data_IF_100733965758
#
_entry.id   IF_100733965758
#
_cell.length_a   1.000
_cell.length_b   1.000
_cell.length_c   1.000
_cell.angle_alpha   90.00
_cell.angle_beta   90.00
_cell.angle_gamma   90.00
#
_symmetry.space_group_name_H-M   'P 1'
#
loop_
_entity.id
_entity.type
_entity.pdbx_description
1 polymer ?
#
# COMPACT_ATOMS: atom_id res chain seq x y z
N UNK A 1 -28.75 36.60 13.92
CA UNK A 1 -27.76 37.73 13.53
C UNK A 1 -28.44 38.61 12.67
N UNK A 2 -28.22 39.95 12.74
CA UNK A 2 -28.71 40.61 11.70
C UNK A 2 -27.55 41.17 11.11
N UNK A 3 -27.77 41.30 9.24
CA UNK A 3 -27.12 41.73 8.43
C UNK A 3 -27.03 43.04 8.37
N UNK A 4 -25.69 43.03 8.43
CA UNK A 4 -24.83 44.61 7.94
C UNK A 4 -24.26 45.07 6.53
N UNK A 5 -24.95 46.04 5.77
CA UNK A 5 -24.71 46.35 4.71
C UNK A 5 -23.15 47.11 5.12
N UNK A 6 -21.70 46.22 4.46
CA UNK A 6 -20.29 46.83 4.52
C UNK A 6 -19.76 47.29 3.60
N UNK A 7 -18.44 48.20 3.05
CA UNK A 7 -18.03 48.85 2.00
C UNK A 7 -17.09 47.65 1.44
N UNK A 8 -16.94 47.36 0.44
CA UNK A 8 -16.16 45.89 -0.32
C UNK A 8 -15.06 46.79 -0.15
N UNK A 9 -14.71 47.79 -0.20
CA UNK A 9 -13.20 48.26 -0.33
C UNK A 9 -12.62 48.21 1.09
N UNK A 10 -13.25 48.14 2.12
CA UNK A 10 -13.02 48.29 3.53
C UNK A 10 -12.99 46.73 4.09
N UNK A 11 -13.62 45.72 3.28
CA UNK A 11 -13.20 43.91 3.41
C UNK A 11 -11.70 43.50 3.07
N UNK A 12 -10.70 43.41 4.20
CA UNK A 12 -9.49 42.87 3.98
C UNK A 12 -9.32 41.17 4.34
N UNK A 13 -8.52 40.60 3.34
CA UNK A 13 -8.33 38.98 3.74
C UNK A 13 -7.84 38.74 4.86
N UNK A 14 -8.00 37.85 5.89
CA UNK A 14 -7.34 37.43 7.23
C UNK A 14 -6.53 37.05 6.74
N UNK A 15 -4.74 37.49 7.46
CA UNK A 15 -3.62 37.23 7.39
C UNK A 15 -3.69 35.59 7.87
N UNK A 16 -4.38 35.06 8.23
CA UNK A 16 -4.76 33.73 8.64
C UNK A 16 -5.17 32.94 8.32
N UNK A 17 -5.54 33.06 6.30
CA UNK A 17 -6.20 32.56 5.52
C UNK A 17 -5.28 31.22 5.10
N UNK A 18 -5.17 30.07 5.20
CA UNK A 18 -4.32 29.07 4.66
C UNK A 18 -4.45 28.78 3.61
N UNK A 19 -5.73 28.73 2.39
CA UNK A 19 -5.66 28.32 1.30
C UNK A 19 -5.65 29.79 0.20
N UNK A 20 -4.63 29.29 -0.64
CA UNK A 20 -4.44 30.23 -1.48
C UNK A 20 -5.05 30.25 -3.03
N UNK A 21 -5.88 29.38 -3.47
CA UNK A 21 -6.33 28.91 -4.39
C UNK A 21 -7.52 29.20 -4.40
N UNK A 22 -8.19 30.02 -4.66
CA UNK A 22 -10.06 30.20 -4.68
C UNK A 22 -10.67 29.63 -5.91
N UNK A 23 -10.05 29.02 -6.74
CA UNK A 23 -10.73 28.42 -8.00
C UNK A 23 -11.43 29.06 -9.03
N UNK A 24 -12.29 28.97 -9.83
CA UNK A 24 -12.82 29.66 -10.91
C UNK A 24 -14.21 30.32 -10.09
N UNK A 25 -14.76 31.73 -10.19
CA UNK A 25 -15.55 32.45 -9.42
C UNK A 25 -17.01 32.83 -10.17
N UNK A 26 -16.43 32.34 -11.67
CA UNK A 26 -17.24 33.53 -12.78
C UNK A 26 -18.47 32.50 -12.79
N UNK A 27 -18.99 31.45 -12.26
CA UNK A 27 -20.25 30.89 -11.79
C UNK A 27 -21.01 31.75 -10.77
N UNK A 28 -20.43 31.70 -9.95
CA UNK A 28 -20.59 32.43 -8.60
C UNK A 28 -20.76 34.03 -8.84
N UNK A 29 -20.32 34.63 -9.56
CA UNK A 29 -20.53 36.04 -9.91
C UNK A 29 -21.41 35.88 -10.75
N UNK A 30 -21.57 35.24 -12.14
CA UNK A 30 -23.18 35.31 -12.51
C UNK A 30 -24.13 34.87 -11.77
N UNK A 31 -24.42 33.71 -10.65
CA UNK A 31 -25.52 33.87 -9.62
C UNK A 31 -25.50 35.32 -8.93
N UNK A 32 -24.90 35.48 -8.28
CA UNK A 32 -24.60 37.25 -7.85
C UNK A 32 -25.56 38.46 -8.61
N UNK A 33 -25.34 38.21 -10.03
CA UNK A 33 -25.30 39.53 -10.75
C UNK A 33 -26.99 38.91 -11.00
N UNK A 34 -27.61 38.02 -10.90
CA UNK A 34 -29.27 37.68 -11.50
C UNK A 34 -29.82 37.31 -10.27
N UNK A 35 -29.40 36.83 -8.49
CA UNK A 35 -30.09 36.65 -7.80
C UNK A 35 -29.93 37.47 -6.52
N UNK A 36 -28.41 38.43 -6.49
CA UNK A 36 -27.92 39.39 -5.52
C UNK A 36 -27.28 38.45 -4.69
N UNK A 37 -26.61 38.88 -3.47
CA UNK A 37 -25.84 38.23 -2.89
C UNK A 37 -26.89 37.51 -1.17
N UNK A 38 -27.04 36.17 -2.00
CA UNK A 38 -27.87 35.33 -0.95
C UNK A 38 -27.52 35.26 0.03
N UNK A 39 -26.11 35.03 0.37
CA UNK A 39 -25.42 34.20 1.56
C UNK A 39 -24.55 35.55 1.97
N UNK A 40 -24.88 36.12 3.38
CA UNK A 40 -24.04 37.03 4.06
C UNK A 40 -22.51 36.53 4.23
N UNK A 41 -21.87 37.66 4.29
CA UNK A 41 -20.28 36.98 4.41
C UNK A 41 -20.22 37.27 6.15
N UNK A 42 -18.78 36.32 6.10
CA UNK A 42 -18.95 36.89 8.24
C UNK A 42 -17.74 37.37 8.41
N UNK A 43 -17.69 38.97 8.77
CA UNK A 43 -16.53 39.99 8.94
C UNK A 43 -15.99 39.99 10.81
N UNK A 44 -15.01 39.99 10.35
CA UNK A 44 -14.61 40.80 12.07
C UNK A 44 -14.57 42.52 11.97
N UNK A 45 -14.59 43.12 12.68
CA UNK A 45 -14.64 44.39 12.72
C UNK A 45 -13.41 44.32 13.48
N UNK A 46 -12.20 44.87 12.55
CA UNK A 46 -10.83 45.59 12.83
C UNK A 46 -10.62 46.88 12.44
N UNK A 47 -10.52 48.58 13.98
CA UNK A 47 -10.47 49.62 13.53
C UNK A 47 -11.67 49.99 12.83
N UNK A 48 -11.24 50.83 11.15
CA UNK A 48 -12.27 51.09 10.13
C UNK A 48 -12.21 50.50 9.01
N UNK A 49 -11.67 48.62 9.14
CA UNK A 49 -11.65 47.90 8.53
C UNK A 49 -12.13 46.56 8.91
N UNK A 50 -12.64 45.80 8.16
CA UNK A 50 -13.51 44.14 8.08
C UNK A 50 -12.27 43.64 7.65
N UNK A 51 -12.26 42.47 8.61
CA UNK A 51 -11.24 41.38 8.36
C UNK A 51 -12.34 40.01 8.04
N UNK A 52 -11.91 39.38 6.55
CA UNK A 52 -12.66 38.49 6.43
C UNK A 52 -12.36 37.07 7.10
N UNK A 53 -13.41 36.72 7.33
CA UNK A 53 -13.76 35.21 8.14
C UNK A 53 -14.03 34.16 6.96
N UNK A 54 -15.46 34.14 6.46
CA UNK A 54 -15.87 33.55 5.70
C UNK A 54 -16.62 34.15 4.43
N UNK A 55 -16.56 33.40 3.55
CA UNK A 55 -17.08 34.14 1.95
C UNK A 55 -15.77 35.00 1.09
N UNK A 56 -14.63 34.74 1.27
CA UNK A 56 -13.19 34.64 0.57
C UNK A 56 -13.88 34.27 -1.32
N UNK A 57 -14.27 33.22 -1.54
CA UNK A 57 -15.00 33.49 -2.95
C UNK A 57 -15.49 33.89 -3.62
N UNK A 58 -16.80 34.52 -2.68
CA UNK A 58 -17.76 35.63 -2.83
C UNK A 58 -17.63 37.19 -2.79
N UNK A 59 -16.88 37.11 -1.93
CA UNK A 59 -15.84 38.79 -2.11
C UNK A 59 -15.16 39.09 -3.25
N UNK A 60 -14.46 37.87 -3.96
CA UNK A 60 -13.61 37.74 -5.16
C UNK A 60 -14.88 38.15 -6.12
N UNK A 61 -16.09 37.24 -6.18
CA UNK A 61 -17.20 37.41 -7.32
C UNK A 61 -17.66 39.10 -7.33
N UNK A 62 -18.03 39.42 -6.09
CA UNK A 62 -18.61 40.73 -5.63
C UNK A 62 -17.02 42.11 -6.41
N UNK A 63 -16.45 41.57 -6.14
CA UNK A 63 -15.43 42.26 -6.93
C UNK A 63 -15.26 42.70 -8.22
N UNK A 64 -15.20 41.13 -8.92
CA UNK A 64 -14.87 41.07 -10.04
C UNK A 64 -16.26 41.63 -10.52
N UNK A 65 -17.52 42.10 -10.06
CA UNK A 65 -18.89 42.55 -10.51
C UNK A 65 -18.82 44.16 -11.02
N UNK A 66 -17.77 44.39 -10.10
CA UNK A 66 -17.57 46.05 -9.48
C UNK A 66 -18.77 46.44 -8.30
N UNK A 67 -18.74 45.25 -7.50
CA UNK A 67 -19.67 45.79 -6.29
C UNK A 67 -19.48 46.51 -5.40
N UNK A 68 -20.20 47.72 -4.74
CA UNK A 68 -19.68 48.56 -3.96
C UNK A 68 -19.70 48.03 -2.03
N UNK A 69 -20.63 47.15 -2.19
CA UNK A 69 -21.36 46.93 -0.65
C UNK A 69 -21.54 45.47 -0.82
N UNK A 70 -21.42 44.76 -0.02
CA UNK A 70 -21.49 43.57 0.62
C UNK A 70 -22.55 42.94 2.16
N UNK A 71 -23.81 42.38 2.41
CA UNK A 71 -24.34 42.17 3.07
C UNK A 71 -23.48 41.08 3.50
N UNK A 72 -22.97 41.26 5.47
CA UNK A 72 -22.15 40.78 5.72
C UNK A 72 -22.95 40.52 7.71
N UNK A 73 -22.38 39.36 8.57
CA UNK A 73 -22.50 39.50 9.42
C UNK A 73 -21.16 39.97 10.18
N UNK A 74 -21.36 40.95 10.83
CA UNK A 74 -20.39 41.95 11.75
C UNK A 74 -19.64 41.24 12.90
N UNK A 75 -19.07 40.28 13.06
CA UNK A 75 -18.50 39.81 14.42
C UNK A 75 -17.90 40.87 15.29
N UNK A 76 -18.07 41.03 16.78
CA UNK A 76 -17.26 42.43 17.79
C UNK A 76 -16.28 40.79 18.28
N UNK A 77 -15.16 41.66 19.05
CA UNK A 77 -14.78 41.06 20.00
C UNK A 77 -13.80 39.63 19.77
N UNK A 78 -13.46 39.21 18.54
CA UNK A 78 -12.81 37.96 18.08
C UNK A 78 -11.53 38.05 18.45
N UNK A 79 -10.96 37.57 18.74
CA UNK A 79 -8.99 37.78 18.41
C UNK A 79 -8.72 36.74 17.44
N UNK A 80 -7.26 36.93 17.39
CA UNK A 80 -6.92 36.54 16.41
C UNK A 80 -6.74 35.08 16.44
N UNK A 81 -6.89 33.96 17.71
CA UNK A 81 -6.92 32.77 18.04
C UNK A 81 -8.25 31.98 17.24
N UNK A 82 -9.31 32.88 17.68
CA UNK A 82 -10.71 32.09 17.29
C UNK A 82 -10.74 32.56 15.76
N UNK A 83 -10.56 33.51 15.54
CA UNK A 83 -10.20 33.94 14.27
C UNK A 83 -9.83 32.58 13.07
N UNK A 84 -8.18 32.61 13.85
CA UNK A 84 -7.35 31.47 12.86
C UNK A 84 -8.54 30.36 13.12
N UNK A 85 -8.95 29.63 13.75
CA UNK A 85 -9.90 28.39 13.95
C UNK A 85 -10.92 28.04 13.29
N UNK A 86 -11.59 29.22 13.10
CA UNK A 86 -12.98 29.16 11.92
C UNK A 86 -12.32 29.05 11.36
N UNK A 87 -11.57 30.34 10.63
CA UNK A 87 -11.24 30.25 9.12
C UNK A 87 -10.54 28.64 8.69
N UNK A 88 -9.57 28.20 9.36
CA UNK A 88 -9.29 26.66 9.71
C UNK A 88 -10.40 25.98 9.41
N UNK A 89 -11.62 25.67 9.75
CA UNK A 89 -12.75 25.01 9.97
C UNK A 89 -13.54 25.13 8.71
N UNK A 90 -13.38 26.03 8.12
CA UNK A 90 -14.34 26.55 7.13
C UNK A 90 -13.82 25.80 5.90
N UNK A 91 -12.14 26.30 6.23
CA UNK A 91 -11.36 25.45 4.81
C UNK A 91 -11.64 23.91 4.93
N UNK A 92 -11.41 23.12 5.33
CA UNK A 92 -11.42 22.05 5.30
C UNK A 92 -12.92 21.08 5.21
N UNK A 93 -14.39 22.02 5.50
CA UNK A 93 -15.56 21.91 5.08
C UNK A 93 -15.80 22.06 3.14
N UNK A 94 -14.67 22.32 2.45
CA UNK A 94 -15.00 23.26 1.21
C UNK A 94 -14.46 22.14 0.08
N UNK A 95 -13.17 21.34 0.90
CA UNK A 95 -12.60 20.68 -0.58
C UNK A 95 -11.21 20.95 0.64
N UNK A 96 -10.55 18.98 0.13
CA UNK A 96 -9.56 19.03 1.10
C UNK A 96 -8.26 19.70 0.98
N UNK A 97 -8.03 20.27 2.17
CA UNK A 97 -6.42 21.00 2.32
C UNK A 97 -5.29 19.76 1.67
N UNK A 98 -4.03 20.75 1.01
CA UNK A 98 -3.15 20.58 1.07
C UNK A 98 -2.32 19.75 2.00
N UNK A 99 -1.38 18.91 2.20
CA UNK A 99 -0.43 18.48 3.70
C UNK A 99 0.03 19.96 3.99
N UNK A 100 0.86 20.78 3.41
CA UNK A 100 1.33 21.79 3.55
C UNK A 100 0.42 22.77 3.97
N UNK A 101 -0.96 23.09 3.84
CA UNK A 101 -1.61 23.97 4.09
C UNK A 101 -2.63 23.70 5.71
N UNK A 102 -2.44 22.48 5.82
CA UNK A 102 -2.88 21.40 6.89
C UNK A 102 -1.62 22.27 8.06
N UNK A 103 -0.79 21.88 8.06
CA UNK A 103 0.59 21.94 8.41
C UNK A 103 0.70 23.21 9.36
N UNK A 104 0.71 24.55 7.93
CA UNK A 104 0.82 26.13 7.92
C UNK A 104 -0.83 26.31 9.18
N UNK A 105 -1.91 26.10 9.19
CA UNK A 105 -2.94 25.85 9.89
C UNK A 105 -3.24 25.70 11.09
N UNK A 106 -2.67 24.16 11.47
CA UNK A 106 -2.12 23.98 12.97
C UNK A 106 -1.40 25.05 13.56
N UNK A 107 -0.05 24.99 12.62
CA UNK A 107 1.26 25.73 13.17
C UNK A 107 0.83 27.14 13.63
N UNK A 108 0.00 27.94 12.75
CA UNK A 108 -0.26 29.10 13.45
C UNK A 108 -1.59 29.35 14.19
N UNK A 109 -2.38 28.38 14.52
CA UNK A 109 -3.14 27.62 15.76
C UNK A 109 -2.32 27.51 17.06
N UNK A 110 -1.41 26.72 16.95
CA UNK A 110 -0.71 26.48 18.04
C UNK A 110 0.01 27.95 18.51
N UNK A 111 0.84 28.46 17.31
CA UNK A 111 1.42 30.10 17.92
C UNK A 111 0.71 30.57 18.46
N UNK A 112 -1.00 31.16 18.12
CA UNK A 112 -1.64 32.03 18.84
C UNK A 112 -1.88 31.26 20.20
N UNK A 113 -1.34 30.33 20.14
CA UNK A 113 -2.26 29.62 22.12
C UNK A 113 -3.37 28.62 22.37
N UNK A 114 -3.71 28.30 20.76
CA UNK A 114 -5.03 27.60 20.69
C UNK A 114 -4.23 26.25 21.40
N UNK A 115 -5.35 25.71 21.85
CA UNK A 115 -4.93 24.36 22.76
C UNK A 115 -4.82 23.05 21.30
N UNK A 116 -4.05 21.83 21.56
CA UNK A 116 -3.66 20.90 20.59
C UNK A 116 -4.42 20.35 20.17
N UNK A 117 -5.96 19.99 21.56
CA UNK A 117 -7.06 18.92 21.34
C UNK A 117 -7.82 19.95 20.43
N UNK A 118 -7.95 21.76 20.49
CA UNK A 118 -9.29 22.64 19.98
C UNK A 118 -8.56 22.42 17.98
N UNK A 119 -7.09 22.46 18.24
CA UNK A 119 -6.41 22.82 16.68
C UNK A 119 -6.74 21.24 15.91
N UNK A 120 -6.78 20.35 16.73
CA UNK A 120 -7.01 18.79 15.95
C UNK A 120 -8.60 19.04 15.23
N UNK A 121 -9.07 19.33 16.75
CA UNK A 121 -11.07 19.40 16.03
C UNK A 121 -10.80 19.99 14.62
N UNK A 122 -10.36 21.30 15.03
CA UNK A 122 -10.50 22.47 13.71
C UNK A 122 -10.06 21.89 12.52
N UNK A 123 -8.75 21.46 12.76
CA UNK A 123 -8.13 20.65 11.37
C UNK A 123 -8.42 19.22 11.01
N UNK A 124 -9.78 18.87 11.46
CA UNK A 124 -10.55 17.68 11.33
C UNK A 124 -9.45 16.42 11.59
N UNK A 125 -8.66 16.07 12.54
CA UNK A 125 -7.45 15.11 12.20
C UNK A 125 -7.68 14.65 13.50
N UNK A 126 -6.97 13.41 13.97
CA UNK A 126 -7.15 12.73 15.50
C UNK A 126 -6.11 13.93 16.61
N UNK A 127 -6.33 13.70 17.61
CA UNK A 127 -6.11 14.47 18.84
C UNK A 127 -3.93 13.97 18.78
N UNK A 128 -3.83 12.33 18.96
CA UNK A 128 -2.38 12.18 19.27
C UNK A 128 -1.42 12.24 17.71
N UNK A 129 -2.86 12.56 16.59
CA UNK A 129 -1.78 12.97 15.31
C UNK A 129 -1.81 14.32 15.87
N UNK A 130 -2.28 14.91 15.65
CA UNK A 130 -1.66 16.91 15.94
C UNK A 130 -0.54 17.02 17.16
N UNK A 131 -0.80 16.02 18.31
CA UNK A 131 0.41 15.98 19.09
C UNK A 131 1.84 15.56 18.65
N UNK A 132 1.62 14.22 17.99
CA UNK A 132 2.96 13.83 17.24
C UNK A 132 3.18 15.13 16.43
N UNK A 133 2.38 15.71 15.75
CA UNK A 133 3.20 17.06 14.37
C UNK A 133 3.96 18.31 15.44
N UNK A 134 3.19 18.40 16.85
CA UNK A 134 3.93 19.15 17.75
C UNK A 134 4.98 18.79 17.92
N UNK A 135 5.28 17.32 18.46
CA UNK A 135 6.77 16.92 18.76
C UNK A 135 7.44 16.97 17.85
N UNK A 136 7.66 16.48 16.33
CA UNK A 136 7.70 16.62 15.31
C UNK A 136 8.33 18.00 14.68
N UNK A 137 7.76 19.28 15.04
CA UNK A 137 8.39 20.31 15.07
C UNK A 137 9.19 20.76 15.78
N UNK A 138 9.57 19.85 16.49
CA UNK A 138 10.63 20.25 17.75
C UNK A 138 12.24 19.28 17.08
N UNK A 139 12.21 18.38 16.14
CA UNK A 139 13.03 17.96 15.41
C UNK A 139 13.06 18.38 14.42
N UNK A 140 12.33 18.89 13.61
CA UNK A 140 12.80 19.74 12.04
C UNK A 140 13.13 21.04 11.97
N UNK A 141 13.58 21.38 11.21
CA UNK A 141 14.53 22.39 11.14
C UNK A 141 13.24 23.88 10.74
N UNK A 142 13.56 25.04 11.26
CA UNK A 142 12.26 25.73 11.21
C UNK A 142 11.23 26.18 9.75
N UNK A 143 12.39 25.68 8.71
CA UNK A 143 12.50 25.98 7.46
C UNK A 143 10.95 25.14 6.75
N UNK A 144 11.29 23.81 7.45
CA UNK A 144 10.73 22.32 7.17
C UNK A 144 9.43 22.28 7.64
N UNK A 145 9.12 22.86 8.58
CA UNK A 145 7.75 23.01 9.72
C UNK A 145 6.24 22.67 8.68
N UNK A 146 6.74 23.56 7.71
CA UNK A 146 5.31 23.98 7.36
C UNK A 146 5.24 23.27 5.22
N UNK A 147 6.07 22.15 5.10
CA UNK A 147 6.08 21.67 3.70
C UNK A 147 5.38 20.34 3.96
N UNK A 148 4.87 19.49 5.10
CA UNK A 148 4.32 18.44 5.10
C UNK A 148 3.77 17.96 6.47
N UNK A 149 2.94 18.09 6.63
CA UNK A 149 1.83 17.53 8.30
C UNK A 149 2.38 16.40 8.33
N UNK A 150 2.07 15.45 7.48
CA UNK A 150 2.50 14.18 7.84
C UNK A 150 3.32 12.94 7.77
N UNK A 151 4.51 13.98 7.11
CA UNK A 151 5.97 13.91 7.52
C UNK A 151 6.19 14.33 8.53
N UNK A 152 5.78 15.30 8.98
CA UNK A 152 6.08 15.77 10.71
C UNK A 152 5.44 15.30 11.87
N UNK A 153 4.28 14.67 11.55
CA UNK A 153 3.79 14.09 12.51
C UNK A 153 4.63 13.20 12.36
N UNK A 154 4.91 11.88 11.43
CA UNK A 154 5.56 10.94 11.69
C UNK A 154 6.87 11.33 11.81
N UNK A 155 7.81 11.91 11.87
CA UNK A 155 9.09 12.44 12.88
C UNK A 155 8.63 12.49 14.24
N UNK A 156 7.48 13.27 14.70
CA UNK A 156 6.89 13.19 15.93
C UNK A 156 6.78 11.80 16.55
N UNK A 157 6.42 10.93 15.79
CA UNK A 157 6.27 9.73 16.77
C UNK A 157 7.36 8.95 16.87
N UNK A 158 8.90 9.27 16.21
CA UNK A 158 10.00 9.13 16.66
C UNK A 158 11.29 10.16 17.19
N UNK A 159 10.52 10.77 17.55
CA UNK A 159 11.19 11.98 18.24
C UNK A 159 11.92 11.64 19.31
N UNK A 160 11.55 10.38 20.20
CA UNK A 160 13.01 9.98 20.83
C UNK A 160 14.06 9.49 20.16
N UNK A 161 14.03 9.00 19.07
CA UNK A 161 15.01 7.95 18.47
C UNK A 161 16.01 8.25 17.40
N UNK A 162 15.44 9.15 16.70
CA UNK A 162 15.51 10.38 15.15
C UNK A 162 17.14 10.76 15.85
N UNK A 163 18.17 11.06 14.22
CA UNK A 163 19.31 11.73 14.50
C UNK A 163 18.91 12.81 13.48
N UNK A 164 19.72 13.78 13.38
CA UNK A 164 19.61 14.93 12.63
C UNK A 164 19.59 14.23 10.80
N UNK A 165 20.51 13.41 11.21
CA UNK A 165 20.56 12.30 9.38
C UNK A 165 19.32 11.60 9.24
N UNK A 166 19.16 11.07 9.95
CA UNK A 166 17.41 10.39 10.15
C UNK A 166 16.23 11.22 9.88
N UNK A 167 16.16 12.87 9.98
CA UNK A 167 15.32 13.88 9.85
C UNK A 167 15.53 13.92 8.77
N UNK A 168 16.95 14.32 7.86
CA UNK A 168 17.43 14.80 6.78
C UNK A 168 16.78 13.66 5.99
N UNK A 169 17.10 12.35 6.30
CA UNK A 169 16.60 11.42 5.43
C UNK A 169 15.20 11.36 5.12
N UNK A 170 14.28 10.87 6.00
CA UNK A 170 12.71 11.54 6.01
C UNK A 170 12.10 12.51 5.18
N UNK A 171 13.22 13.63 5.20
CA UNK A 171 12.40 15.23 4.37
C UNK A 171 12.95 14.54 2.86
N UNK A 172 14.09 13.85 2.57
CA UNK A 172 14.39 13.72 0.98
C UNK A 172 13.65 12.85 0.82
N UNK A 173 12.78 11.89 1.25
CA UNK A 173 12.18 10.95 0.36
C UNK A 173 10.09 11.35 0.12
N UNK A 174 9.97 11.06 -0.74
CA UNK A 174 8.24 11.32 -1.36
C UNK A 174 7.40 10.16 -1.25
N UNK A 175 7.86 9.21 -0.87
CA UNK A 175 6.80 8.04 -0.40
C UNK A 175 6.37 8.11 1.10
N UNK A 176 5.12 7.87 1.65
CA UNK A 176 5.12 8.05 3.06
C UNK A 176 5.94 6.50 3.40
N UNK A 177 5.93 5.39 2.81
CA UNK A 177 6.47 4.31 3.33
C UNK A 177 7.81 4.77 3.20
N UNK A 178 8.62 5.10 2.11
CA UNK A 178 10.03 5.42 2.20
C UNK A 178 10.45 5.94 3.95
N UNK A 179 9.59 7.40 4.25
CA UNK A 179 9.91 7.51 5.16
C UNK A 179 9.62 7.17 6.55
N UNK A 180 8.42 5.89 6.68
CA UNK A 180 8.17 5.20 7.67
C UNK A 180 9.50 4.18 7.85
N UNK A 181 10.11 3.43 6.74
CA UNK A 181 10.69 2.57 6.35
C UNK A 181 12.21 3.53 7.43
N UNK A 182 12.61 4.97 7.26
CA UNK A 182 13.82 5.16 7.92
C UNK A 182 13.29 6.05 9.52
N UNK A 183 11.86 5.89 9.64
CA UNK A 183 12.02 6.16 11.18
C UNK A 183 12.02 4.65 11.95
N UNK A 184 11.59 3.74 10.81
CA UNK A 184 11.21 2.46 11.77
C UNK A 184 13.20 1.43 12.05
N UNK A 185 13.95 2.07 10.82
CA UNK A 185 15.67 1.58 10.85
C UNK A 185 15.94 2.52 11.96
N UNK A 186 15.74 3.64 12.49
CA UNK A 186 15.77 4.69 13.63
C UNK A 186 15.62 3.77 14.97
N UNK A 187 14.30 3.33 15.05
CA UNK A 187 13.68 2.50 16.02
C UNK A 187 14.29 1.09 16.34
N UNK A 188 14.47 0.62 15.60
CA UNK A 188 15.13 -0.78 15.71
C UNK A 188 16.53 -0.63 15.56
N UNK A 189 17.36 0.30 15.48
CA UNK A 189 18.25 0.98 15.94
C UNK A 189 18.63 1.03 17.23
N UNK A 190 17.75 1.80 18.08
CA UNK A 190 17.57 1.93 18.91
C UNK A 190 17.26 0.72 19.97
N UNK A 191 16.60 0.00 19.49
CA UNK A 191 15.54 -0.90 20.51
C UNK A 191 17.29 -2.13 20.28
N UNK A 192 17.73 -2.26 19.08
CA UNK A 192 19.77 -3.11 19.50
C UNK A 192 20.31 -2.72 20.71
N UNK A 193 20.62 -1.53 20.27
CA UNK A 193 21.55 -0.62 21.60
C UNK A 193 20.65 -1.01 22.95
N UNK A 194 19.61 -1.06 23.25
CA UNK A 194 18.95 -1.19 24.37
C UNK A 194 18.88 -2.39 24.67
N UNK A 195 18.60 -3.31 23.93
CA UNK A 195 19.29 -4.89 24.33
C UNK A 195 20.37 -5.45 24.13
N UNK A 196 21.51 -4.41 23.68
CA UNK A 196 22.55 -4.90 23.81
C UNK A 196 22.92 -4.70 25.25
N UNK A 197 22.63 -3.35 25.70
CA UNK A 197 22.86 -2.67 27.22
C UNK A 197 22.46 -3.76 27.82
N UNK A 198 21.10 -4.65 27.99
CA UNK A 198 20.35 -5.25 28.92
C UNK A 198 21.36 -6.77 28.67
N UNK A 199 21.82 -7.22 27.56
CA UNK A 199 22.27 -8.48 27.73
C UNK A 199 23.68 -7.78 28.57
N UNK A 200 24.30 -7.11 28.21
CA UNK A 200 25.42 -6.59 29.10
C UNK A 200 25.26 -6.61 30.44
N UNK A 201 24.21 -6.23 30.88
CA UNK A 201 23.93 -6.44 32.73
C UNK A 201 23.65 -7.94 32.98
N UNK A 202 23.53 -8.80 32.31
CA UNK A 202 22.70 -10.43 32.22
C UNK A 202 24.12 -10.85 33.08
N UNK A 203 25.60 -9.88 32.05
CA UNK A 203 27.10 -10.85 32.10
C UNK A 203 26.83 -11.63 30.26
N UNK A 204 26.42 -11.28 29.74
CA UNK A 204 26.13 -11.83 28.16
C UNK A 204 27.22 -11.06 27.41
N UNK A 205 27.98 -11.27 27.07
CA UNK A 205 29.28 -10.42 26.02
C UNK A 205 28.57 -10.25 24.26
N UNK A 206 28.21 -8.76 23.76
CA UNK A 206 27.50 -8.29 22.76
C UNK A 206 28.38 -8.51 21.94
N UNK A 207 28.64 -9.48 20.41
CA UNK A 207 29.88 -8.91 20.02
C UNK A 207 29.29 -9.22 18.29
N UNK A 208 29.93 -8.53 17.25
CA UNK A 208 29.20 -8.16 15.86
C UNK A 208 29.42 -9.74 15.43
N UNK A 209 29.06 -10.23 14.90
CA UNK A 209 28.56 -11.64 13.77
C UNK A 209 30.27 -11.58 13.19
N UNK A 210 30.50 -10.99 12.50
CA UNK A 210 31.59 -10.89 11.28
C UNK A 210 32.92 -11.14 12.64
N UNK A 211 33.40 -10.34 13.86
CA UNK A 211 34.08 -11.45 15.10
C UNK A 211 34.04 -12.87 15.63
N UNK A 212 32.97 -13.34 15.10
CA UNK A 212 32.85 -15.17 14.88
C UNK A 212 34.09 -15.82 14.46
N UNK A 213 34.75 -16.67 15.29
CA UNK A 213 35.70 -17.49 14.60
C UNK A 213 35.18 -18.80 14.34
N UNK A 214 36.04 -19.80 13.25
CA UNK A 214 35.55 -20.70 13.38
C UNK A 214 35.79 -21.52 14.87
N UNK A 215 34.74 -22.42 15.22
CA UNK A 215 33.93 -23.12 16.70
C UNK A 215 33.15 -22.13 17.44
N UNK A 216 32.54 -21.19 17.04
CA UNK A 216 31.44 -20.74 17.71
C UNK A 216 29.93 -21.35 16.55
N UNK A 217 29.26 -21.96 17.40
CA UNK A 217 27.94 -22.21 17.00
C UNK A 217 26.77 -21.53 17.74
N UNK A 218 25.67 -21.69 17.30
CA UNK A 218 23.87 -21.35 17.74
C UNK A 218 23.88 -21.89 18.73
N UNK A 219 23.33 -21.02 20.22
CA UNK A 219 22.89 -21.66 21.37
C UNK A 219 21.64 -21.05 21.45
N UNK A 220 20.88 -21.81 22.27
CA UNK A 220 19.40 -21.42 22.90
C UNK A 220 19.44 -20.32 24.25
N UNK A 221 20.69 -19.32 24.28
CA UNK A 221 20.74 -18.46 25.32
C UNK A 221 20.96 -18.69 26.53
N UNK A 222 20.62 -20.33 27.16
CA UNK A 222 20.20 -20.48 28.60
C UNK A 222 21.38 -21.25 29.09
N UNK A 223 22.62 -21.84 28.07
CA UNK A 223 23.66 -22.64 28.48
C UNK A 223 24.65 -22.21 29.79
N UNK A 224 24.57 -21.14 30.11
CA UNK A 224 25.33 -20.25 31.12
C UNK A 224 26.98 -20.35 31.14
N UNK A 225 27.58 -21.24 30.46
CA UNK A 225 28.80 -21.16 30.72
C UNK A 225 29.74 -19.92 30.19
N UNK A 226 30.88 -19.40 30.52
CA UNK A 226 32.07 -17.92 30.12
C UNK A 226 31.62 -17.86 28.41
N UNK A 227 32.12 -18.87 27.55
CA UNK A 227 31.90 -18.38 26.45
C UNK A 227 30.73 -18.01 25.45
N UNK A 228 29.24 -17.41 26.11
CA UNK A 228 28.13 -17.57 25.74
C UNK A 228 27.99 -15.96 25.15
N UNK A 229 28.19 -15.65 24.37
CA UNK A 229 27.63 -14.41 23.44
C UNK A 229 26.81 -14.57 22.66
N UNK A 230 26.62 -12.96 22.27
CA UNK A 230 25.39 -12.69 22.05
C UNK A 230 25.41 -11.74 20.07
N UNK A 231 24.90 -11.98 19.70
CA UNK A 231 24.76 -11.09 18.16
C UNK A 231 23.30 -10.43 18.21
N UNK A 232 23.41 -9.03 18.39
CA UNK A 232 22.39 -7.99 18.36
C UNK A 232 22.26 -7.90 16.93
N UNK A 233 20.99 -7.57 16.43
CA UNK A 233 20.90 -6.88 14.97
C UNK A 233 19.51 -5.89 14.78
N UNK A 234 19.25 -4.74 14.28
CA UNK A 234 18.19 -4.48 14.29
C UNK A 234 17.62 -4.84 13.16
N UNK A 235 16.20 -4.68 13.76
CA UNK A 235 15.28 -5.69 12.37
C UNK A 235 14.96 -5.14 11.33
N UNK A 236 15.12 -5.71 10.06
CA UNK A 236 15.15 -4.88 8.80
C UNK A 236 13.72 -4.80 8.36
N UNK A 237 12.78 -5.14 9.01
CA UNK A 237 11.63 -4.77 8.60
C UNK A 237 10.06 -4.53 9.50
N UNK A 238 10.62 -4.51 11.20
CA UNK A 238 10.84 -4.15 12.23
C UNK A 238 11.07 -2.81 13.14
N UNK A 239 10.47 -2.79 14.05
CA UNK A 239 11.07 -1.84 15.33
C UNK A 239 12.04 -2.26 16.01
N UNK A 240 11.79 -3.99 15.94
CA UNK A 240 12.75 -4.66 17.14
C UNK A 240 13.82 -5.03 17.35
N UNK A 241 14.71 -5.84 17.69
CA UNK A 241 15.98 -5.95 17.87
C UNK A 241 15.90 -7.69 17.48
N UNK A 242 16.40 -8.75 16.56
CA UNK A 242 16.96 -9.78 16.63
C UNK A 242 18.39 -10.29 17.33
N UNK A 243 17.94 -10.79 18.52
CA UNK A 243 19.27 -11.23 19.36
C UNK A 243 19.22 -12.89 18.88
N UNK A 244 20.55 -13.28 18.50
CA UNK A 244 21.13 -14.43 18.54
C UNK A 244 22.03 -14.93 19.14
N UNK A 245 22.23 -16.35 19.89
CA UNK A 245 23.18 -16.26 20.69
C UNK A 245 24.17 -17.59 20.54
N UNK A 246 25.55 -17.14 20.41
CA UNK A 246 26.52 -18.09 20.07
C UNK A 246 27.34 -18.59 21.05
N UNK A 247 27.61 -20.31 21.42
CA UNK A 247 28.80 -20.54 21.93
C UNK A 247 30.02 -21.63 21.70
N UNK A 248 31.20 -21.41 22.64
CA UNK A 248 32.09 -21.95 21.88
C UNK A 248 32.11 -23.36 22.49
N UNK A 249 30.97 -23.98 23.13
CA UNK A 249 31.22 -25.55 23.39
C UNK A 249 30.67 -26.31 22.62
N UNK A 250 31.42 -27.04 22.06
CA UNK A 250 30.99 -28.18 20.72
C UNK A 250 29.85 -29.20 21.58
N UNK A 251 29.58 -29.32 22.66
CA UNK A 251 28.52 -30.09 23.40
C UNK A 251 26.75 -29.77 23.06
N UNK A 252 27.11 -28.26 22.74
CA UNK A 252 25.94 -27.30 22.52
C UNK A 252 25.59 -27.16 20.88
N UNK A 253 26.49 -27.80 20.00
CA UNK A 253 26.22 -28.04 18.70
C UNK A 253 24.70 -28.57 18.57
N UNK A 254 23.87 -28.04 18.04
CA UNK A 254 21.87 -29.07 17.93
C UNK A 254 22.46 -29.45 17.07
N UNK A 255 22.48 -31.14 17.74
CA UNK A 255 22.00 -32.25 16.81
C UNK A 255 20.80 -32.02 15.93
N UNK A 256 20.28 -32.26 15.03
CA UNK A 256 18.89 -32.46 14.72
C UNK A 256 18.66 -33.91 14.75
N UNK A 257 17.31 -33.94 15.14
CA UNK A 257 17.15 -35.55 15.43
C UNK A 257 16.93 -36.14 14.42
N UNK A 258 16.74 -37.39 14.27
CA UNK A 258 16.73 -38.43 13.14
C UNK A 258 15.32 -37.87 12.54
N UNK A 259 14.32 -37.46 13.40
CA UNK A 259 13.13 -36.82 12.63
C UNK A 259 13.29 -36.02 11.78
N UNK A 260 14.40 -34.59 12.17
CA UNK A 260 14.37 -33.24 11.65
C UNK A 260 14.97 -33.32 11.06
N UNK A 261 16.56 -34.31 10.55
CA UNK A 261 17.08 -34.88 8.99
C UNK A 261 15.84 -35.50 8.16
N UNK A 262 15.06 -35.96 8.29
CA UNK A 262 13.98 -37.00 7.79
C UNK A 262 12.81 -36.15 7.21
N UNK A 263 12.41 -34.91 7.79
CA UNK A 263 11.84 -33.50 7.54
C UNK A 263 12.49 -32.90 6.30
N UNK A 264 14.15 -32.41 6.83
CA UNK A 264 15.06 -31.80 5.87
C UNK A 264 14.96 -32.72 4.36
N UNK A 265 15.35 -33.77 4.73
CA UNK A 265 15.55 -34.50 3.31
C UNK A 265 14.69 -34.87 2.63
N UNK A 266 13.39 -34.84 3.15
CA UNK A 266 11.64 -34.62 2.56
C UNK A 266 11.49 -33.21 1.62
N UNK A 267 12.20 -32.66 2.49
CA UNK A 267 11.83 -30.87 2.20
C UNK A 267 12.62 -30.76 1.04
N UNK A 268 14.17 -31.20 1.38
CA UNK A 268 15.28 -31.61 -0.21
C UNK A 268 14.91 -32.08 -1.29
N UNK A 269 14.06 -33.09 -0.84
CA UNK A 269 14.14 -33.99 -2.16
C UNK A 269 12.59 -33.22 -2.77
N UNK A 270 12.03 -32.91 -2.32
CA UNK A 270 10.00 -32.33 -3.03
C UNK A 270 10.71 -31.01 -3.53
N UNK A 271 11.68 -30.13 -3.43
CA UNK A 271 12.76 -28.86 -3.73
C UNK A 271 13.21 -30.07 -5.15
N UNK A 272 13.68 -30.49 -5.18
CA UNK A 272 15.06 -31.38 -5.92
C UNK A 272 13.92 -31.89 -7.21
N UNK A 273 12.88 -32.49 -6.96
CA UNK A 273 11.46 -32.90 -7.96
C UNK A 273 10.69 -31.89 -8.18
N UNK A 274 10.52 -30.93 -8.00
CA UNK A 274 10.06 -29.44 -8.38
C UNK A 274 10.94 -29.25 -9.15
N UNK A 275 12.25 -28.81 -8.85
CA UNK A 275 13.75 -28.36 -10.17
C UNK A 275 13.21 -28.77 -11.61
N UNK A 276 13.32 -30.61 -10.86
CA UNK A 276 12.91 -31.52 -12.15
C UNK A 276 12.19 -31.17 -13.01
N UNK A 277 11.31 -31.61 -12.01
CA UNK A 277 9.76 -31.37 -13.24
C UNK A 277 9.52 -30.05 -13.92
N UNK A 278 10.46 -29.01 -13.43
CA UNK A 278 10.23 -27.24 -14.26
C UNK A 278 11.15 -27.71 -15.57
N UNK A 279 12.51 -28.24 -15.53
CA UNK A 279 13.26 -28.83 -16.64
C UNK A 279 11.80 -29.90 -17.96
N UNK A 280 11.88 -30.84 -17.31
CA UNK A 280 10.55 -31.69 -17.71
C UNK A 280 9.15 -30.87 -18.69
N UNK A 281 8.53 -30.65 -17.73
CA UNK A 281 7.44 -29.63 -18.43
C UNK A 281 7.83 -28.80 -19.67
N UNK A 282 9.22 -28.20 -19.69
CA UNK A 282 9.51 -27.58 -20.92
C UNK A 282 9.87 -28.23 -21.49
N UNK A 283 10.95 -29.35 -22.04
CA UNK A 283 11.05 -30.45 -22.85
C UNK A 283 9.83 -31.09 -23.73
N UNK A 284 8.71 -31.45 -22.75
CA UNK A 284 7.23 -31.43 -23.12
C UNK A 284 6.53 -30.31 -23.70
N UNK A 285 6.87 -29.28 -23.28
CA UNK A 285 6.18 -28.08 -23.86
C UNK A 285 6.42 -27.71 -25.25
N UNK A 286 8.42 -27.59 -25.48
CA UNK A 286 8.84 -27.89 -26.95
C UNK A 286 8.80 -28.85 -27.72
N UNK A 287 8.12 -29.98 -27.35
CA UNK A 287 7.97 -31.22 -28.18
C UNK A 287 6.38 -31.31 -28.69
N UNK A 288 5.34 -30.80 -28.36
CA UNK A 288 4.25 -30.46 -28.45
C UNK A 288 3.70 -28.93 -29.58
N UNK A 289 4.14 -28.14 -28.76
CA UNK A 289 4.00 -26.46 -29.49
C UNK A 289 4.09 -26.66 -31.14
N UNK A 290 4.83 -27.50 -31.64
CA UNK A 290 5.24 -27.58 -32.78
C UNK A 290 4.22 -28.20 -33.93
N UNK A 291 3.45 -28.87 -33.22
CA UNK A 291 2.30 -29.92 -33.65
C UNK A 291 0.89 -29.45 -33.59
N UNK A 292 0.60 -28.36 -33.45
CA UNK A 292 -0.61 -27.38 -33.58
C UNK A 292 -1.19 -27.08 -35.18
N UNK A 293 -2.37 -27.49 -35.40
CA UNK A 293 -3.32 -27.27 -34.97
C UNK A 293 -4.35 -28.77 -34.37
N UNK A 294 -3.42 -29.63 -33.72
CA UNK A 294 -4.80 -31.11 -33.77
C UNK A 294 -5.58 -30.87 -32.45
N UNK A 295 -6.35 -30.97 -32.83
CA UNK A 295 -7.96 -30.67 -31.96
C UNK A 295 -7.56 -31.10 -29.97
N UNK A 296 -7.39 -30.25 -29.45
CA UNK A 296 -7.07 -30.60 -28.04
C UNK A 296 -6.10 -30.08 -27.11
N UNK A 297 -5.21 -28.73 -27.83
CA UNK A 297 -4.45 -28.66 -27.13
C UNK A 297 -3.95 -26.59 -26.98
N UNK A 298 -5.41 -26.74 -26.71
CA UNK A 298 -5.49 -24.99 -26.84
C UNK A 298 -5.52 -24.47 -25.91
N UNK A 299 -5.33 -25.01 -24.40
CA UNK A 299 -5.30 -24.03 -23.34
C UNK A 299 -3.53 -23.74 -23.31
N UNK A 300 -2.77 -24.87 -23.37
CA UNK A 300 -1.17 -24.75 -23.12
C UNK A 300 -0.64 -23.94 -24.18
N UNK A 301 -1.35 -23.79 -25.26
CA UNK A 301 -0.66 -22.48 -26.08
C UNK A 301 -1.43 -21.18 -25.45
N UNK A 302 -2.77 -20.97 -24.85
CA UNK A 302 -3.14 -19.89 -24.26
C UNK A 302 -2.46 -19.11 -23.16
N UNK A 303 -1.83 -20.34 -22.10
CA UNK A 303 -1.71 -20.06 -20.85
C UNK A 303 -0.07 -19.49 -21.44
N UNK A 304 0.83 -20.44 -22.13
CA UNK A 304 2.02 -19.86 -22.59
C UNK A 304 2.11 -18.29 -23.47
N UNK A 305 0.80 -17.64 -24.17
CA UNK A 305 0.86 -16.60 -24.10
C UNK A 305 0.27 -15.10 -23.00
N UNK A 306 -0.36 -15.89 -22.34
CA UNK A 306 -0.81 -15.01 -21.05
C UNK A 306 0.45 -14.90 -19.90
N UNK A 307 1.66 -15.74 -19.82
CA UNK A 307 2.78 -16.00 -19.61
C UNK A 307 3.67 -14.99 -20.28
N UNK A 308 3.50 -14.83 -21.42
CA UNK A 308 4.53 -14.15 -22.13
C UNK A 308 4.14 -12.51 -22.16
N UNK A 309 2.70 -12.01 -22.22
CA UNK A 309 2.17 -11.10 -22.02
C UNK A 309 2.49 -10.61 -20.70
N UNK A 310 2.28 -11.11 -19.43
CA UNK A 310 2.68 -10.96 -18.41
C UNK A 310 4.49 -10.35 -18.23
N UNK A 311 5.22 -11.28 -18.65
CA UNK A 311 6.54 -11.32 -19.01
C UNK A 311 7.14 -9.71 -19.58
N UNK A 312 6.61 -9.77 -20.71
CA UNK A 312 6.85 -8.70 -21.14
C UNK A 312 6.18 -7.34 -21.90
N UNK A 313 4.58 -7.20 -20.80
CA UNK A 313 3.66 -6.43 -20.65
C UNK A 313 3.21 -5.45 -22.21
N UNK A 314 3.35 -6.82 -23.30
CA UNK A 314 3.18 -6.52 -24.44
C UNK A 314 2.52 -8.02 -25.02
N UNK A 315 1.94 -7.48 -26.29
CA UNK A 315 1.24 -8.96 -26.87
C UNK A 315 2.52 -9.25 -27.89
N UNK A 316 2.76 -10.64 -27.86
CA UNK A 316 3.44 -11.02 -28.56
C UNK A 316 3.80 -10.49 -30.34
N UNK A 317 2.41 -9.79 -30.73
CA UNK A 317 2.37 -9.11 -31.99
C UNK A 317 2.92 -7.47 -31.77
N UNK A 318 2.56 -6.86 -30.65
CA UNK A 318 3.11 -5.68 -30.52
C UNK A 318 4.73 -5.99 -30.51
N UNK A 319 5.38 -6.80 -29.96
CA UNK A 319 7.10 -7.16 -29.55
C UNK A 319 7.45 -6.79 -31.39
N UNK A 320 6.83 -7.20 -32.17
CA UNK A 320 7.54 -7.01 -33.58
C UNK A 320 6.98 -5.52 -34.17
N UNK A 321 6.76 -4.62 -33.60
CA UNK A 321 5.90 -3.23 -34.12
C UNK A 321 7.24 -2.76 -34.71
N UNK A 322 7.38 -2.39 -36.16
CA UNK A 322 8.84 -2.32 -37.46
C UNK A 322 9.13 -3.34 -37.81
N UNK A 323 9.06 -4.44 -37.47
CA UNK A 323 9.87 -5.62 -38.52
C UNK A 323 8.94 -5.90 -39.15
N UNK A 324 9.09 -6.80 -40.39
CA UNK A 324 8.29 -7.38 -41.38
C UNK A 324 7.63 -8.70 -40.36
N UNK A 325 6.26 -8.33 -40.20
CA UNK A 325 5.54 -10.01 -39.59
C UNK A 325 6.17 -10.91 -39.42
N UNK A 326 7.26 -12.28 -38.53
CA UNK A 326 7.19 -13.62 -38.20
C UNK A 326 6.16 -14.20 -39.12
N UNK A 327 6.22 -15.22 -40.25
CA UNK A 327 5.05 -15.83 -40.64
C UNK A 327 5.33 -17.03 -38.87
N UNK A 328 4.03 -17.32 -39.08
CA UNK A 328 3.43 -18.38 -37.83
C UNK A 328 4.62 -18.93 -37.12
N UNK A 329 5.57 -20.02 -37.72
CA UNK A 329 7.10 -20.65 -38.08
C UNK A 329 7.65 -19.69 -36.74
N UNK A 330 8.10 -18.52 -36.85
CA UNK A 330 9.40 -17.65 -36.00
C UNK A 330 8.36 -17.01 -35.03
N UNK A 331 7.54 -16.85 -35.23
CA UNK A 331 6.47 -16.23 -33.96
C UNK A 331 6.62 -18.03 -32.57
N UNK A 332 6.34 -18.93 -33.39
CA UNK A 332 6.46 -19.87 -32.57
C UNK A 332 7.75 -20.46 -32.05
N UNK A 333 8.27 -20.32 -32.78
CA UNK A 333 10.22 -20.24 -32.78
C UNK A 333 10.71 -19.47 -31.39
N UNK A 334 10.24 -18.21 -31.52
CA UNK A 334 10.20 -17.16 -30.12
C UNK A 334 9.75 -17.35 -28.60
N UNK A 335 8.40 -17.71 -29.14
CA UNK A 335 7.63 -18.14 -27.74
C UNK A 335 8.36 -19.22 -27.45
N UNK A 336 9.01 -20.67 -27.77
CA UNK A 336 9.42 -21.74 -27.73
C UNK A 336 10.23 -21.54 -27.00
N UNK A 337 11.39 -20.42 -27.28
CA UNK A 337 12.61 -20.09 -27.34
C UNK A 337 12.48 -18.96 -25.86
N UNK A 338 11.53 -18.37 -25.81
CA UNK A 338 11.99 -17.26 -24.42
C UNK A 338 11.09 -17.60 -23.30
N UNK A 339 9.44 -18.33 -23.89
CA UNK A 339 8.54 -18.31 -22.70
C UNK A 339 8.16 -20.03 -21.89
N UNK A 340 8.87 -20.62 -23.02
CA UNK A 340 8.42 -22.42 -22.18
C UNK A 340 9.61 -22.33 -21.65
N UNK A 341 10.65 -22.16 -20.94
CA UNK A 341 11.45 -22.26 -19.32
C UNK A 341 10.70 -21.15 -18.49
N UNK A 342 9.96 -20.43 -18.60
CA UNK A 342 8.96 -19.18 -17.64
C UNK A 342 7.68 -20.12 -17.50
N UNK A 343 7.22 -20.98 -18.35
CA UNK A 343 5.57 -22.05 -18.43
C UNK A 343 5.22 -22.32 -17.26
N UNK A 344 6.05 -22.83 -16.08
CA UNK A 344 5.66 -23.01 -15.04
C UNK A 344 5.45 -22.22 -14.20
N UNK A 345 4.02 -21.64 -13.35
CA UNK A 345 4.07 -21.37 -12.49
C UNK A 345 5.21 -21.78 -11.43
N UNK A 346 5.45 -20.24 -10.66
CA UNK A 346 6.17 -20.28 -9.21
C UNK A 346 5.27 -21.34 -8.15
N UNK A 347 6.53 -21.98 -7.10
CA UNK A 347 5.86 -22.27 -6.05
C UNK A 347 6.83 -21.39 -5.36
N UNK A 348 6.30 -20.97 -3.67
CA UNK A 348 6.84 -20.78 -2.76
C UNK A 348 7.50 -21.48 -1.70
N UNK A 349 9.02 -21.64 -1.53
CA UNK A 349 9.65 -22.48 -0.72
C UNK A 349 9.06 -23.37 0.35
N UNK A 350 8.32 -22.63 1.08
CA UNK A 350 7.84 -22.88 2.48
C UNK A 350 6.87 -23.84 2.32
N UNK A 351 5.86 -24.07 0.80
CA UNK A 351 4.79 -24.65 0.86
C UNK A 351 5.56 -26.33 0.43
N UNK A 352 6.89 -26.29 0.32
CA UNK A 352 7.29 -28.22 0.61
C UNK A 352 7.48 -28.12 1.56
N UNK A 353 8.02 -27.46 2.95
CA UNK A 353 7.57 -28.21 4.07
C UNK A 353 6.63 -28.77 4.43
N UNK A 354 6.75 -29.91 5.42
CA UNK A 354 5.85 -30.73 5.94
C UNK A 354 4.72 -30.04 7.04
N UNK A 355 3.74 -30.19 6.89
CA UNK A 355 2.55 -29.63 8.07
C UNK A 355 2.66 -28.29 7.59
N UNK A 356 2.90 -27.61 6.53
CA UNK A 356 2.99 -26.20 6.31
C UNK A 356 0.90 -25.77 5.95
N UNK A 357 0.63 -25.13 6.88
CA UNK A 357 -0.60 -23.99 6.65
C UNK A 357 -0.60 -22.96 5.46
N UNK A 358 -1.25 -22.92 4.53
CA UNK A 358 -1.80 -21.61 3.64
C UNK A 358 -2.08 -20.31 4.15
N UNK A 359 -0.85 -19.67 4.22
CA UNK A 359 -0.73 -17.92 4.44
C UNK A 359 -1.79 -17.54 3.41
N UNK A 360 -2.39 -16.47 3.57
CA UNK A 360 -3.60 -15.92 2.51
C UNK A 360 -2.46 -15.91 0.79
N UNK A 361 -1.32 -15.47 1.29
CA UNK A 361 -0.43 -14.78 0.36
C UNK A 361 0.42 -15.99 -0.73
N UNK A 362 -0.01 -17.06 -0.68
CA UNK A 362 0.77 -18.47 -0.89
C UNK A 362 -0.37 -18.88 -1.76
N UNK A 363 -1.64 -18.45 -1.08
CA UNK A 363 -2.53 -19.07 -2.26
C UNK A 363 -2.89 -19.42 -2.75
N UNK A 364 -3.02 -18.07 -3.62
CA UNK A 364 -3.14 -18.04 -5.34
C UNK A 364 -2.09 -19.04 -5.74
N UNK A 365 -0.40 -18.72 -5.60
CA UNK A 365 0.68 -19.48 -6.17
C UNK A 365 0.40 -20.86 -6.14
N UNK A 366 -0.25 -21.12 -4.97
CA UNK A 366 -0.28 -22.97 -4.79
C UNK A 366 -1.54 -23.12 -5.43
N UNK A 367 -2.63 -22.72 -5.80
CA UNK A 367 -4.12 -22.97 -6.37
C UNK A 367 -3.32 -23.04 -7.85
N UNK A 368 -2.87 -22.18 -8.54
CA UNK A 368 -2.58 -21.58 -9.23
C UNK A 368 -1.73 -22.87 -10.12
N UNK A 369 -0.74 -23.22 -9.03
CA UNK A 369 0.31 -24.06 -9.40
C UNK A 369 -0.21 -26.05 -9.46
N UNK A 370 -1.41 -26.23 -9.08
CA UNK A 370 -2.15 -27.19 -8.80
C UNK A 370 -3.28 -27.57 -10.67
N UNK A 371 -3.68 -26.57 -10.60
CA UNK A 371 -4.83 -25.85 -11.01
C UNK A 371 -4.34 -26.06 -12.68
N UNK A 372 -2.86 -25.84 -12.68
CA UNK A 372 -1.95 -25.78 -13.83
C UNK A 372 -1.18 -27.22 -14.09
N UNK A 373 -1.24 -28.11 -13.18
CA UNK A 373 -0.93 -29.54 -13.61
C UNK A 373 -2.12 -30.50 -13.87
N UNK A 374 -2.64 -30.24 -13.25
CA UNK A 374 -4.20 -31.24 -13.66
C UNK A 374 -5.33 -30.90 -14.14
N UNK A 375 -5.72 -29.36 -15.12
CA UNK A 375 -6.19 -28.70 -15.82
C UNK A 375 -5.60 -28.27 -17.42
N UNK A 376 -3.98 -27.95 -16.82
CA UNK A 376 -3.63 -27.65 -18.66
C UNK A 376 -2.57 -29.41 -19.22
N UNK A 377 -1.73 -29.07 -18.00
CA UNK A 377 -0.43 -30.23 -18.19
C UNK A 377 -0.97 -31.58 -18.69
N UNK A 378 -1.72 -32.37 -17.36
CA UNK A 378 -2.14 -33.44 -17.44
C UNK A 378 -3.21 -33.55 -19.03
N UNK A 379 -4.15 -33.14 -19.25
CA UNK A 379 -5.15 -32.90 -20.25
C UNK A 379 -4.33 -32.85 -21.38
N UNK A 380 -3.08 -32.43 -21.83
CA UNK A 380 -2.31 -32.30 -22.89
C UNK A 380 -1.29 -33.93 -23.00
N UNK A 381 -1.44 -34.41 -22.08
CA UNK A 381 -0.73 -35.67 -22.00
C UNK A 381 1.10 -35.97 -21.71
N UNK A 382 0.43 -35.03 -20.85
CA UNK A 382 1.73 -34.84 -19.89
C UNK A 382 1.38 -36.45 -18.73
N UNK A 383 3.01 -37.39 -18.77
CA UNK A 383 2.40 -38.20 -17.68
C UNK A 383 3.44 -37.85 -16.34
N UNK A 384 2.73 -38.12 -15.27
CA UNK A 384 3.55 -37.66 -13.79
C UNK A 384 4.61 -39.08 -13.82
N UNK A 385 5.94 -38.54 -12.74
CA UNK A 385 6.36 -39.91 -12.49
C UNK A 385 6.01 -40.09 -11.34
N UNK A 386 6.47 -40.84 -10.55
CA UNK A 386 6.58 -41.09 -9.05
C UNK A 386 6.51 -40.03 -8.53
N UNK A 387 7.69 -39.67 -8.45
CA UNK A 387 8.17 -38.71 -7.05
C UNK A 387 7.46 -37.46 -7.67
N UNK A 388 7.10 -37.10 -8.58
CA UNK A 388 6.10 -35.94 -9.50
C UNK A 388 4.56 -36.28 -8.92
N UNK A 389 4.10 -37.20 -8.80
CA UNK A 389 3.16 -37.85 -8.28
C UNK A 389 3.35 -37.12 -6.74
N UNK A 390 3.93 -37.94 -5.96
CA UNK A 390 4.37 -37.84 -4.37
C UNK A 390 4.35 -36.18 -3.97
N UNK A 391 4.72 -35.46 -5.36
CA UNK A 391 4.73 -33.95 -4.59
C UNK A 391 3.27 -33.51 -4.58
N UNK A 392 2.79 -34.22 -6.01
CA UNK A 392 1.20 -33.75 -6.43
C UNK A 392 0.80 -34.00 -5.17
N UNK A 393 0.65 -35.23 -4.67
CA UNK A 393 -0.27 -35.81 -3.20
C UNK A 393 0.21 -34.89 -2.14
N UNK A 394 1.01 -34.25 -1.51
CA UNK A 394 1.29 -33.45 -0.94
C UNK A 394 0.96 -32.19 -0.88
N UNK A 395 1.35 -31.61 -1.55
CA UNK A 395 0.55 -29.99 -2.09
C UNK A 395 -0.82 -30.12 -2.03
N UNK A 396 -1.69 -31.32 -3.14
CA UNK A 396 -2.64 -31.12 -2.61
C UNK A 396 -3.69 -31.85 -1.28
N UNK A 397 -2.80 -32.55 -0.66
CA UNK A 397 -2.97 -32.86 0.74
C UNK A 397 -2.74 -31.51 2.04
N UNK A 398 -2.56 -30.47 1.52
CA UNK A 398 -2.31 -29.16 2.28
C UNK A 398 -3.80 -28.86 2.20
N UNK A 399 -4.52 -29.04 1.29
CA UNK A 399 -6.45 -28.56 1.32
C UNK A 399 -7.02 -29.82 1.66
N UNK A 400 -6.50 -30.74 1.78
CA UNK A 400 -7.51 -32.33 2.60
C UNK A 400 -7.67 -31.98 3.92
N UNK A 401 -6.53 -31.47 4.83
CA UNK A 401 -6.44 -30.97 6.44
C UNK A 401 -7.65 -30.11 6.85
N UNK A 402 -8.76 -29.70 6.40
CA UNK A 402 -9.41 -29.54 7.85
C UNK A 402 -10.81 -30.46 7.10
N UNK A 403 -11.54 -31.08 7.97
CA UNK A 403 -13.02 -31.41 8.17
C UNK A 403 -13.99 -29.72 7.49
N UNK A 404 -14.71 -29.88 6.78
CA UNK A 404 -15.30 -29.30 6.35
C UNK A 404 -16.71 -27.86 6.95
N UNK A 405 -16.01 -28.03 8.44
CA UNK A 405 -17.25 -27.48 9.82
C UNK A 405 -15.88 -26.32 10.67
N UNK A 406 -15.34 -26.07 10.40
CA UNK A 406 -14.63 -25.23 11.45
C UNK A 406 -14.39 -23.88 10.63
N UNK A 407 -14.10 -23.28 9.42
CA UNK A 407 -13.99 -22.38 8.75
C UNK A 407 -15.19 -20.73 8.80
N UNK A 408 -15.89 -21.70 9.24
CA UNK A 408 -17.06 -20.37 9.68
C UNK A 408 -17.11 -20.54 10.87
N UNK A 409 -16.74 -19.36 11.77
CA UNK A 409 -17.16 -19.52 12.97
C UNK A 409 -18.27 -18.57 13.14
N UNK A 410 -19.23 -18.72 13.83
CA UNK A 410 -20.52 -18.72 14.29
C UNK A 410 -20.02 -17.18 14.95
N UNK A 411 -20.55 -15.95 14.11
CA UNK A 411 -20.14 -14.49 14.41
C UNK A 411 -21.29 -13.87 13.76
N UNK A 412 -22.59 -13.37 14.24
CA UNK A 412 -22.79 -12.26 13.48
C UNK A 412 -23.90 -11.90 12.05
N UNK A 413 -24.74 -13.68 12.05
CA UNK A 413 -25.78 -13.17 11.01
C UNK A 413 -27.11 -13.36 11.79
N UNK A 414 -26.95 -11.70 12.33
CA UNK A 414 -28.73 -11.69 12.12
C UNK A 414 -28.90 -10.11 11.68
N UNK A 415 -29.77 -10.11 10.48
CA UNK A 415 -30.52 -9.28 9.79
C UNK A 415 -29.96 -9.21 8.75
N UNK A 416 -30.32 -10.34 7.29
CA UNK A 416 -31.44 -9.50 6.39
C UNK A 416 -32.57 -10.75 5.96
N UNK A 417 -33.30 -10.89 6.89
CA UNK A 417 -34.42 -11.33 6.01
C UNK A 417 -34.99 -10.48 5.09
N UNK A 418 -35.44 -11.19 3.81
CA UNK A 418 -36.44 -11.07 2.45
C UNK A 418 -35.61 -10.42 1.45
N UNK A 419 -35.58 -11.19 0.94
CA UNK A 419 -36.49 -11.25 -0.54
C UNK A 419 -35.98 -12.81 -1.54
N UNK A 420 -37.02 -13.78 -1.73
CA UNK A 420 -37.41 -14.34 -2.93
C UNK A 420 -36.10 -15.27 -3.81
N UNK A 421 -36.40 -16.75 -3.80
CA UNK A 421 -36.50 -17.99 -4.18
C UNK A 421 -36.66 -17.57 -5.75
N UNK A 422 -35.97 -17.52 -6.84
CA UNK A 422 -35.99 -18.56 -8.42
C UNK A 422 -34.78 -19.45 -8.45
N UNK A 423 -35.37 -20.18 -9.51
CA UNK A 423 -34.97 -21.50 -9.51
C UNK A 423 -33.49 -21.02 -10.82
N UNK A 424 -32.68 -21.96 -10.92
CA UNK A 424 -31.27 -22.55 -11.88
C UNK A 424 -32.21 -22.65 -13.06
N UNK A 425 -31.69 -21.71 -13.75
CA UNK A 425 -31.38 -22.33 -15.17
C UNK A 425 -30.94 -20.76 -16.49
N UNK A 426 -29.96 -20.53 -16.67
CA UNK A 426 -28.94 -19.69 -17.89
C UNK A 426 -27.66 -19.40 -17.49
N UNK A 427 -27.03 -19.53 -17.78
CA UNK A 427 -25.21 -18.71 -17.96
C UNK A 427 -25.73 -18.15 -19.09
N UNK A 428 -25.40 -16.58 -19.06
CA UNK A 428 -25.72 -15.17 -19.99
C UNK A 428 -24.16 -15.68 -20.27
N UNK A 429 -24.05 -15.34 -21.89
CA UNK A 429 -22.97 -14.81 -22.50
C UNK A 429 -21.94 -15.87 -23.30
N UNK A 430 -22.80 -16.10 -24.38
CA UNK A 430 -21.32 -16.61 -25.67
C UNK A 430 -21.34 -15.57 -26.35
N UNK A 431 -19.75 -15.17 -26.44
CA UNK A 431 -19.62 -14.59 -27.51
C UNK A 431 -19.47 -15.05 -29.00
N UNK A 432 -20.10 -14.34 -29.72
CA UNK A 432 -20.09 -14.67 -31.19
C UNK A 432 -21.30 -14.24 -32.33
N UNK A 433 -21.47 -12.98 -32.69
CA UNK A 433 -21.91 -13.17 -33.35
C UNK A 433 -22.13 -10.91 -33.95
N UNK A 434 -21.30 -10.33 -33.90
CA UNK A 434 -21.19 -9.10 -34.43
C UNK A 434 -22.24 -9.08 -36.29
N UNK A 435 -23.18 -8.89 -36.37
CA UNK A 435 -23.69 -9.07 -37.99
C UNK A 435 -23.86 -7.23 -37.90
N UNK A 436 -22.69 -6.56 -38.35
CA UNK A 436 -23.37 -4.81 -38.93
C UNK A 436 -23.54 -5.00 -40.46
N UNK A 437 -24.59 -4.49 -40.46
CA UNK A 437 -25.17 -4.09 -41.82
C UNK A 437 -25.07 -2.54 -41.89
N UNK A 438 -24.35 -1.60 -42.92
CA UNK A 438 -24.32 -0.78 -43.05
C UNK A 438 -24.98 -0.14 -43.40
N UNK A 439 -26.56 0.98 -43.35
CA UNK A 439 -26.84 1.73 -44.42
C UNK A 439 -26.79 3.48 -44.01
N UNK A 440 -26.77 4.03 -45.43
CA UNK A 440 -26.62 5.16 -45.43
C UNK A 440 -25.97 5.83 -44.52
N UNK A 441 -25.09 6.15 -44.30
CA UNK A 441 -24.36 7.26 -44.31
C UNK A 441 -23.88 8.74 -43.01
N UNK A 442 -24.78 8.44 -42.09
CA UNK A 442 -24.75 9.41 -41.09
C UNK A 442 -24.98 8.54 -39.15
N UNK A 443 -24.73 9.11 -38.51
CA UNK A 443 -24.05 9.14 -36.89
C UNK A 443 -25.81 9.35 -36.16
N UNK A 444 -25.92 8.41 -35.40
CA UNK A 444 -26.93 9.07 -34.17
C UNK A 444 -26.33 8.36 -32.94
N UNK A 445 -26.10 9.36 -31.79
CA UNK A 445 -25.96 9.32 -30.87
C UNK A 445 -27.07 9.27 -30.19
N UNK A 446 -27.81 7.56 -28.95
CA UNK A 446 -28.50 7.80 -28.02
C UNK A 446 -27.93 7.18 -26.98
N UNK A 447 -28.05 8.30 -25.74
CA UNK A 447 -27.31 7.90 -24.20
C UNK A 447 -28.95 7.45 -23.70
N UNK A 448 -28.70 6.92 -22.61
CA UNK A 448 -29.49 6.66 -21.75
C UNK A 448 -28.86 5.75 -20.73
N UNK A 449 -29.46 5.32 -19.64
CA UNK A 449 -29.38 6.50 -18.20
C UNK A 449 -28.57 6.32 -17.15
#
# INVERSE_FOLDING_TARGET
METTKIPLSRCVESSYQNRKELGDVSGLARSIEVNGQITPLIVVADGDAYQLVAGHRRTAAMKSLGLEEADAYVMGGWDDARIAQILNAENNHRRELTEAERGRGIQTMLSLGVPVADAAVSADIPEGKAESYVRGTKVVPVDAVNLDFEAVALMGEYDDVLTEDDVVAVLSKKSFWDRQAVCRKARARAAAEEEAVRLGSLGIEVVDRDSLGEGYHGCGGDCGHPGLVAVVRPQAWGEGADVTFYCDDESHVYQPTPEEIAETEAFLGRRATLDAMGGRIAEFAKSIYPKFPAKGQSKLRQWAHEAFEACYDCEPDDAWEGFKEPKAKALDQFILMRTIPACVPGLPERVLKRGYEPWSRDLDELLGFTSFVDDVLMPAGYELSEEERDLMDHLSGIFAAEDEDEVFGEGEAEAIEEATEVDDDECPFDADTIDGEYLDGHLVIAKAA
#
